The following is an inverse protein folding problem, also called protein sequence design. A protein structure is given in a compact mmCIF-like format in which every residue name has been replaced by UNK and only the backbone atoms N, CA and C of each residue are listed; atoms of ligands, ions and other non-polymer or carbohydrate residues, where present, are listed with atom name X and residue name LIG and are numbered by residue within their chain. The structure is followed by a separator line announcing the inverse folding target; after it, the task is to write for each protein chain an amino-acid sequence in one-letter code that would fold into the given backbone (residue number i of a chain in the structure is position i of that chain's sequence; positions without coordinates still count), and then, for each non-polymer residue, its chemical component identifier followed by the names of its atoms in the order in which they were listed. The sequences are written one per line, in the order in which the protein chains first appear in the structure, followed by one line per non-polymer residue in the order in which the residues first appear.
data_IF_842657562164
#
_entry.id   IF_842657562164
#
_cell.length_a   1.000
_cell.length_b   1.000
_cell.length_c   1.000
_cell.angle_alpha   90.00
_cell.angle_beta   90.00
_cell.angle_gamma   90.00
#
_symmetry.space_group_name_H-M   'P 1'
#
loop_
_entity.id
_entity.type
_entity.pdbx_description
1 polymer ?
#
# COMPACT_ATOMS: atom_id res chain seq x y z
N UNK A 1 6.09 -30.72 -12.33
CA UNK A 1 5.03 -30.79 -12.43
C UNK A 1 3.94 -30.81 -11.06
N UNK A 2 2.66 -29.99 -11.50
CA UNK A 2 2.18 -29.90 -10.40
C UNK A 2 0.83 -31.02 -10.74
N UNK A 3 1.09 -31.90 -9.37
CA UNK A 3 0.06 -33.08 -8.94
C UNK A 3 -0.90 -33.09 -8.24
N UNK A 4 -2.19 -33.57 -8.43
CA UNK A 4 -3.54 -33.50 -7.48
C UNK A 4 -3.42 -34.65 -6.68
N UNK A 5 -3.88 -34.59 -5.18
CA UNK A 5 -4.28 -35.51 -4.35
C UNK A 5 -5.59 -35.80 -4.74
N UNK A 6 -6.57 -36.90 -5.29
CA UNK A 6 -7.72 -36.72 -5.27
C UNK A 6 -8.31 -36.88 -4.24
N UNK A 7 -7.85 -37.57 -3.22
CA UNK A 7 -8.47 -37.99 -1.98
C UNK A 7 -8.15 -36.42 -1.17
N UNK A 8 -7.74 -35.49 -1.02
CA UNK A 8 -7.83 -33.99 -0.65
C UNK A 8 -8.48 -33.33 -1.17
N UNK A 9 -8.95 -33.36 -2.60
CA UNK A 9 -9.18 -32.41 -3.24
C UNK A 9 -10.97 -32.99 -3.43
N UNK A 10 -11.51 -31.28 -3.18
CA UNK A 10 -13.02 -31.57 -3.33
C UNK A 10 -13.53 -30.85 -4.12
N UNK A 11 -12.64 -30.37 -5.65
CA UNK A 11 -13.52 -29.84 -6.27
C UNK A 11 -13.74 -28.56 -6.57
N UNK A 12 -13.21 -27.59 -5.17
CA UNK A 12 -14.31 -25.99 -5.20
C UNK A 12 -13.75 -25.15 -6.13
N UNK A 13 -12.57 -25.24 -7.27
CA UNK A 13 -12.66 -24.45 -8.09
C UNK A 13 -11.83 -23.43 -7.95
N UNK A 14 -11.27 -22.97 -6.82
CA UNK A 14 -10.32 -21.75 -6.84
C UNK A 14 -8.94 -22.05 -7.30
N UNK A 15 -8.61 -23.09 -7.63
CA UNK A 15 -7.34 -23.15 -8.60
C UNK A 15 -7.59 -23.00 -9.62
N UNK A 16 -8.46 -23.16 -10.35
CA UNK A 16 -9.28 -22.93 -11.67
C UNK A 16 -9.20 -21.23 -12.24
N UNK A 17 -10.48 -20.90 -10.97
CA UNK A 17 -10.06 -19.62 -11.11
C UNK A 17 -9.42 -18.39 -11.11
N UNK A 18 -8.25 -19.11 -10.22
CA UNK A 18 -7.09 -18.42 -10.03
C UNK A 18 -5.81 -18.54 -10.89
N UNK A 19 -6.13 -19.44 -11.58
CA UNK A 19 -5.07 -19.74 -12.65
C UNK A 19 -4.75 -18.81 -13.84
N UNK A 20 -3.27 -18.14 -13.91
CA UNK A 20 -3.06 -16.93 -14.29
C UNK A 20 -3.17 -17.62 -16.05
N UNK A 21 -2.49 -18.53 -16.73
CA UNK A 21 -2.80 -18.72 -17.68
C UNK A 21 -3.92 -20.14 -17.93
N UNK A 22 -4.67 -20.34 -17.14
CA UNK A 22 -6.39 -20.79 -17.42
C UNK A 22 -5.58 -22.33 -17.66
N UNK A 23 -4.41 -22.97 -17.27
CA UNK A 23 -4.22 -24.76 -16.99
C UNK A 23 -5.18 -25.26 -16.74
N UNK A 24 -6.19 -25.22 -15.76
CA UNK A 24 -6.82 -25.85 -14.83
C UNK A 24 -8.67 -26.17 -15.26
N UNK A 25 -8.75 -27.35 -14.95
CA UNK A 25 -10.14 -27.18 -15.37
C UNK A 25 -10.46 -28.08 -14.11
N UNK A 26 -12.05 -27.77 -13.72
CA UNK A 26 -12.71 -28.58 -12.61
C UNK A 26 -13.62 -29.75 -13.59
N UNK A 27 -13.23 -30.72 -13.15
CA UNK A 27 -14.33 -31.71 -13.63
C UNK A 27 -15.27 -32.52 -11.91
N UNK A 28 -14.47 -33.86 -11.20
CA UNK A 28 -14.77 -33.88 -10.28
C UNK A 28 -13.91 -33.35 -9.17
N UNK A 29 -12.45 -33.48 -10.11
CA UNK A 29 -11.47 -33.36 -8.90
C UNK A 29 -11.04 -32.27 -9.91
N UNK A 30 -9.64 -31.34 -9.82
CA UNK A 30 -8.88 -30.75 -10.44
C UNK A 30 -7.63 -31.27 -11.89
N UNK A 31 -8.11 -30.59 -12.48
CA UNK A 31 -6.81 -31.26 -13.52
C UNK A 31 -6.33 -30.14 -14.42
N UNK A 32 -5.24 -30.91 -14.37
CA UNK A 32 -3.70 -29.77 -14.88
C UNK A 32 -3.55 -30.23 -16.49
N UNK A 33 -3.91 -28.95 -17.76
CA UNK A 33 -3.52 -29.18 -18.40
C UNK A 33 -1.48 -29.00 -18.89
N UNK A 34 -1.22 -29.54 -20.16
CA UNK A 34 0.23 -29.58 -20.37
C UNK A 34 0.76 -28.23 -20.25
N UNK A 35 -0.53 -26.91 -20.24
CA UNK A 35 0.33 -25.89 -20.92
C UNK A 35 0.71 -25.01 -19.13
N UNK A 36 0.28 -25.52 -18.39
CA UNK A 36 0.87 -25.37 -16.79
C UNK A 36 2.15 -25.28 -16.58
N UNK A 37 2.87 -23.52 -16.60
CA UNK A 37 3.93 -23.14 -16.46
C UNK A 37 4.57 -23.33 -15.02
N UNK A 38 3.83 -24.34 -14.00
CA UNK A 38 4.30 -24.66 -12.71
C UNK A 38 4.63 -23.68 -11.73
N UNK A 39 3.93 -22.34 -11.56
CA UNK A 39 4.09 -21.42 -10.76
C UNK A 39 3.84 -21.49 -9.53
N UNK A 40 3.09 -22.91 -9.10
CA UNK A 40 2.27 -23.12 -7.88
C UNK A 40 1.70 -22.12 -7.10
N UNK A 41 1.43 -21.04 -7.50
CA UNK A 41 -0.20 -20.34 -7.36
C UNK A 41 -1.44 -21.36 -7.04
N UNK A 42 -1.88 -22.57 -7.69
CA UNK A 42 -2.91 -23.34 -7.20
C UNK A 42 -2.36 -23.85 -5.78
N UNK A 43 -0.82 -24.09 -5.67
CA UNK A 43 -0.83 -25.08 -4.50
C UNK A 43 -1.21 -24.54 -3.36
N UNK A 44 -0.50 -23.06 -2.92
CA UNK A 44 -0.20 -21.65 -2.34
C UNK A 44 -2.26 -21.88 -1.91
N UNK A 45 -2.82 -21.45 -2.94
CA UNK A 45 -4.14 -20.81 -2.79
C UNK A 45 -5.48 -22.57 -2.17
N UNK A 46 -4.88 -23.68 -2.53
CA UNK A 46 -5.65 -24.41 -1.96
C UNK A 46 -5.91 -24.90 -0.82
N UNK A 47 -7.35 -24.91 0.12
CA UNK A 47 -7.39 -25.00 1.63
C UNK A 47 -7.05 -26.39 2.11
N UNK A 48 -7.34 -27.40 0.94
CA UNK A 48 -7.06 -28.64 1.71
C UNK A 48 -5.60 -29.34 0.84
N UNK A 49 -4.49 -28.63 0.61
CA UNK A 49 -3.29 -29.15 0.41
C UNK A 49 -3.02 -30.18 -0.94
N UNK A 50 -4.05 -30.09 -1.47
CA UNK A 50 -4.36 -31.18 -2.71
C UNK A 50 -3.28 -31.04 -3.94
N UNK A 51 -2.93 -29.81 -3.90
CA UNK A 51 -2.17 -29.70 -5.07
C UNK A 51 -0.52 -29.34 -4.44
N UNK A 52 0.55 -30.20 -5.27
CA UNK A 52 2.00 -30.32 -5.21
C UNK A 52 2.80 -30.15 -6.10
N UNK A 53 3.29 -29.16 -6.05
CA UNK A 53 4.84 -28.90 -7.12
C UNK A 53 5.85 -29.70 -6.71
N UNK A 54 6.37 -30.60 -7.89
CA UNK A 54 7.26 -31.65 -8.26
C UNK A 54 7.94 -31.33 -8.98
N UNK A 55 9.49 -30.82 -8.50
CA UNK A 55 10.18 -30.23 -9.25
C UNK A 55 11.22 -31.56 -9.78
N UNK A 56 10.98 -31.97 -11.11
CA UNK A 56 12.42 -32.93 -11.10
C UNK A 56 13.57 -32.16 -12.24
N UNK A 57 14.72 -33.17 -11.63
CA UNK A 57 16.09 -32.27 -11.85
C UNK A 57 15.95 -32.30 -13.30
N UNK A 58 15.56 -32.74 -14.28
CA UNK A 58 15.84 -33.34 -15.10
C UNK A 58 14.72 -32.38 -16.27
N UNK A 59 14.78 -31.22 -16.80
CA UNK A 59 14.56 -30.47 -17.62
C UNK A 59 14.50 -30.76 -19.36
N UNK A 60 13.12 -31.22 -19.77
CA UNK A 60 13.43 -31.55 -21.11
C UNK A 60 14.05 -30.72 -22.03
N UNK A 61 15.02 -30.55 -23.40
CA UNK A 61 15.53 -29.38 -24.23
C UNK A 61 14.31 -28.83 -24.46
N UNK A 62 12.81 -29.15 -24.03
CA UNK A 62 11.94 -28.20 -25.12
C UNK A 62 11.26 -27.43 -23.98
N UNK A 63 12.10 -26.78 -22.74
CA UNK A 63 12.01 -26.27 -21.71
C UNK A 63 12.58 -25.42 -21.56
N UNK A 64 12.07 -23.79 -20.95
CA UNK A 64 13.02 -22.69 -20.97
C UNK A 64 12.62 -22.42 -19.37
N UNK A 65 13.43 -22.13 -18.45
CA UNK A 65 13.09 -21.51 -17.14
C UNK A 65 13.28 -20.14 -17.41
N UNK A 66 12.01 -19.47 -16.77
CA UNK A 66 11.83 -18.08 -16.75
C UNK A 66 12.98 -17.40 -15.46
N UNK A 67 13.71 -16.51 -15.89
CA UNK A 67 14.51 -15.49 -14.73
C UNK A 67 14.60 -14.60 -14.48
N UNK A 68 13.84 -14.15 -14.82
CA UNK A 68 12.94 -12.78 -14.48
C UNK A 68 11.96 -12.50 -13.15
N UNK A 69 12.18 -13.50 -12.57
CA UNK A 69 11.22 -13.47 -11.56
C UNK A 69 11.43 -15.09 -10.41
N UNK A 70 11.28 -14.87 -9.23
CA UNK A 70 11.69 -16.21 -8.12
C UNK A 70 11.09 -17.43 -8.42
N UNK A 71 9.68 -17.80 -9.21
CA UNK A 71 8.94 -18.44 -9.47
C UNK A 71 9.26 -19.34 -10.41
N UNK A 72 10.03 -18.64 -11.01
CA UNK A 72 11.33 -19.10 -12.40
C UNK A 72 9.97 -20.87 -12.90
N UNK A 73 9.04 -19.57 -13.66
CA UNK A 73 7.86 -20.14 -14.54
C UNK A 73 8.56 -21.38 -15.65
N UNK A 74 8.51 -22.47 -15.92
CA UNK A 74 8.41 -23.57 -17.00
C UNK A 74 8.03 -23.14 -18.21
N UNK A 75 9.03 -22.36 -19.32
CA UNK A 75 7.93 -22.17 -20.53
C UNK A 75 7.90 -23.28 -21.50
N UNK A 76 7.10 -23.70 -22.06
CA UNK A 76 7.03 -24.16 -23.66
C UNK A 76 6.95 -23.10 -24.44
N UNK A 77 7.69 -23.49 -25.90
CA UNK A 77 7.39 -22.72 -26.94
C UNK A 77 6.50 -21.80 -27.22
N UNK A 78 6.21 -20.21 -27.09
CA UNK A 78 5.32 -19.34 -27.63
C UNK A 78 4.41 -19.31 -26.40
N UNK A 79 4.61 -20.44 -24.96
CA UNK A 79 4.35 -19.75 -23.53
C UNK A 79 4.54 -18.85 -22.93
N UNK A 80 3.55 -18.26 -22.24
CA UNK A 80 3.69 -17.03 -21.40
C UNK A 80 3.90 -17.81 -20.06
N UNK A 81 4.66 -17.00 -19.40
CA UNK A 81 4.81 -16.86 -17.89
C UNK A 81 3.64 -16.84 -17.53
N UNK A 82 3.35 -17.43 -15.95
CA UNK A 82 1.81 -16.78 -15.24
C UNK A 82 2.09 -15.43 -15.03
N UNK A 83 2.67 -14.13 -14.43
CA UNK A 83 2.77 -12.94 -14.56
C UNK A 83 2.36 -12.57 -16.35
N UNK A 84 2.18 -13.09 -17.00
CA UNK A 84 1.69 -12.13 -18.48
C UNK A 84 2.53 -11.64 -19.20
N UNK A 85 3.43 -11.47 -18.55
CA UNK A 85 5.00 -10.21 -18.88
C UNK A 85 5.10 -10.86 -19.80
N UNK A 86 6.13 -11.98 -19.66
CA UNK A 86 6.93 -12.34 -20.14
C UNK A 86 6.26 -13.60 -21.18
N UNK A 87 7.26 -13.94 -22.42
CA UNK A 87 6.35 -15.02 -23.25
C UNK A 87 8.12 -15.55 -23.85
N UNK A 88 8.14 -16.92 -23.87
CA UNK A 88 9.04 -17.62 -24.68
C UNK A 88 9.20 -17.57 -25.84
N UNK A 89 10.17 -17.22 -26.51
CA UNK A 89 10.40 -17.26 -28.30
C UNK A 89 11.73 -17.87 -28.52
N UNK A 90 12.05 -18.94 -28.80
CA UNK A 90 13.03 -19.69 -29.26
C UNK A 90 13.97 -20.30 -27.76
N UNK A 91 14.29 -19.79 -27.54
CA UNK A 91 16.25 -19.70 -26.34
C UNK A 91 15.30 -19.01 -25.66
N UNK A 92 14.88 -17.80 -26.42
CA UNK A 92 14.58 -16.40 -25.17
C UNK A 92 13.89 -16.11 -24.33
N UNK A 93 13.52 -15.41 -23.87
CA UNK A 93 12.44 -15.06 -22.96
C UNK A 93 12.21 -13.26 -23.11
N UNK A 94 11.27 -12.89 -23.85
CA UNK A 94 10.51 -11.78 -24.56
C UNK A 94 9.44 -11.15 -23.34
N UNK A 95 9.85 -9.70 -23.27
CA UNK A 95 8.78 -8.90 -22.56
C UNK A 95 8.03 -8.62 -23.36
N UNK A 96 6.58 -9.25 -23.46
CA UNK A 96 5.66 -9.10 -24.23
C UNK A 96 4.16 -7.69 -24.05
N UNK A 97 4.64 -7.69 -22.46
CA UNK A 97 3.84 -6.61 -22.39
C UNK A 97 4.04 -5.14 -22.41
N UNK A 98 4.19 -3.97 -23.02
CA UNK A 98 4.26 -3.35 -23.86
C UNK A 98 4.70 -2.08 -22.45
N UNK A 99 5.90 -1.05 -22.27
CA UNK A 99 5.36 -0.19 -21.06
C UNK A 99 4.39 0.55 -21.70
N UNK A 100 3.60 1.15 -20.72
CA UNK A 100 2.45 1.63 -20.63
C UNK A 100 3.23 2.85 -20.10
N UNK A 101 3.42 3.91 -21.58
CA UNK A 101 3.75 5.69 -21.21
C UNK A 101 2.50 6.31 -21.45
N UNK A 102 1.52 6.65 -20.50
CA UNK A 102 0.48 7.47 -20.36
C UNK A 102 1.32 8.76 -21.59
N UNK A 103 -0.10 9.03 -22.50
CA UNK A 103 0.54 9.94 -23.09
C UNK A 103 0.28 11.23 -22.26
N UNK A 104 1.40 12.59 -22.32
CA UNK A 104 1.36 13.75 -21.80
C UNK A 104 -0.29 14.58 -21.77
N UNK A 105 -0.65 14.55 -20.94
CA UNK A 105 -1.67 15.79 -20.82
C UNK A 105 -1.97 16.68 -21.52
N UNK A 106 -3.28 16.77 -22.48
CA UNK A 106 -3.23 17.88 -23.56
C UNK A 106 -2.97 19.27 -22.76
N UNK A 107 -2.84 20.01 -23.38
CA UNK A 107 -2.70 21.65 -22.86
C UNK A 107 -3.78 21.96 -22.48
N UNK A 108 -5.37 21.77 -23.26
CA UNK A 108 -6.38 21.70 -22.34
C UNK A 108 -6.56 21.15 -21.06
N UNK A 109 -6.37 19.71 -21.05
CA UNK A 109 -6.05 19.36 -19.96
C UNK A 109 -5.17 19.53 -18.41
N UNK A 110 -4.17 20.05 -18.80
CA UNK A 110 -3.11 21.13 -18.11
C UNK A 110 -3.59 22.27 -17.41
N UNK A 111 -4.29 23.19 -18.20
CA UNK A 111 -5.02 24.23 -18.02
C UNK A 111 -6.54 24.35 -16.98
N UNK A 112 -7.06 23.08 -17.18
CA UNK A 112 -8.01 22.96 -16.45
C UNK A 112 -7.71 22.09 -15.17
N UNK A 113 -6.69 21.06 -14.93
CA UNK A 113 -6.45 20.61 -13.72
C UNK A 113 -5.87 21.76 -13.19
N UNK A 114 -5.06 22.82 -13.93
CA UNK A 114 -4.68 23.98 -13.39
C UNK A 114 -5.56 24.80 -12.51
N UNK A 115 -7.04 25.21 -13.23
CA UNK A 115 -7.90 26.16 -13.20
C UNK A 115 -8.37 25.59 -12.35
N UNK A 116 -9.04 24.71 -11.78
CA UNK A 116 -9.92 23.78 -10.86
C UNK A 116 -9.26 22.77 -9.55
N UNK A 117 -7.98 22.89 -9.70
CA UNK A 117 -7.00 22.55 -8.54
C UNK A 117 -6.88 23.07 -7.32
N UNK A 118 -7.22 24.26 -7.29
CA UNK A 118 -7.49 24.80 -5.70
C UNK A 118 -9.17 25.31 -5.72
N UNK A 119 -9.36 25.14 -4.41
CA UNK A 119 -10.75 25.08 -4.23
C UNK A 119 -11.06 27.27 -3.91
N UNK A 120 -11.91 27.63 -4.59
CA UNK A 120 -12.28 28.96 -4.12
C UNK A 120 -12.48 29.69 -2.92
N UNK A 121 -12.28 28.97 -1.63
CA UNK A 121 -12.27 29.24 -0.50
C UNK A 121 -11.85 28.35 0.19
N UNK A 122 -11.25 28.64 1.38
CA UNK A 122 -10.93 27.13 2.26
C UNK A 122 -11.69 27.39 3.37
N UNK A 123 -11.97 26.20 4.60
CA UNK A 123 -12.89 26.01 5.29
C UNK A 123 -12.80 27.01 6.43
N UNK A 124 -11.39 27.07 6.74
CA UNK A 124 -10.99 27.69 8.12
C UNK A 124 -11.71 29.28 8.44
N UNK A 125 -12.82 28.98 9.59
CA UNK A 125 -13.26 30.06 9.94
C UNK A 125 -15.27 30.11 9.43
N UNK A 126 -15.30 28.65 8.76
CA UNK A 126 -16.75 28.44 8.18
C UNK A 126 -17.99 27.63 9.33
N UNK A 127 -17.18 27.72 10.36
CA UNK A 127 -17.64 26.75 11.25
C UNK A 127 -18.56 25.69 10.73
N UNK A 128 -19.08 24.59 11.85
CA UNK A 128 -19.14 23.12 11.39
C UNK A 128 -20.72 23.03 11.16
N UNK A 129 -20.80 21.71 10.84
CA UNK A 129 -22.15 21.63 10.18
C UNK A 129 -22.29 20.39 11.13
N UNK A 130 -21.14 19.66 12.24
CA UNK A 130 -21.46 18.29 12.88
C UNK A 130 -22.74 18.80 13.95
N UNK A 131 -23.44 17.59 14.05
CA UNK A 131 -23.42 16.49 13.03
C UNK A 131 -24.26 17.39 11.87
N UNK A 132 -23.76 16.32 11.10
CA UNK A 132 -23.54 16.66 9.21
C UNK A 132 -24.73 16.25 8.68
N UNK A 133 -26.08 16.86 8.99
CA UNK A 133 -27.59 17.01 8.92
C UNK A 133 -27.68 18.27 8.54
N UNK A 134 -26.59 19.26 8.45
CA UNK A 134 -27.09 20.56 7.81
C UNK A 134 -26.30 20.96 6.96
N UNK A 135 -26.82 21.47 5.93
CA UNK A 135 -26.32 22.03 4.33
C UNK A 135 -24.52 22.82 5.31
N UNK A 136 -23.62 22.96 4.02
CA UNK A 136 -22.36 23.40 4.27
C UNK A 136 -22.15 25.07 4.50
N UNK A 137 -21.96 25.63 5.71
CA UNK A 137 -22.42 26.90 5.49
C UNK A 137 -22.20 28.27 4.43
N UNK A 138 -21.23 27.85 3.79
CA UNK A 138 -20.62 28.56 2.47
C UNK A 138 -20.82 27.58 1.48
N UNK A 139 -21.75 27.81 0.25
CA UNK A 139 -20.92 27.54 -1.17
C UNK A 139 -20.29 29.19 -1.76
N UNK A 140 -19.14 28.45 -2.05
CA UNK A 140 -18.63 29.84 -3.07
C UNK A 140 -18.22 29.67 -4.35
N UNK A 141 -18.36 30.48 -5.21
CA UNK A 141 -18.41 30.30 -7.08
C UNK A 141 -17.45 30.85 -7.16
N UNK A 142 -16.30 30.86 -8.25
CA UNK A 142 -15.74 31.47 -9.00
C UNK A 142 -15.95 31.21 -10.68
N UNK A 143 -15.96 32.38 -11.32
CA UNK A 143 -15.44 31.53 -12.75
C UNK A 143 -13.98 31.93 -13.04
N UNK A 144 -13.11 30.61 -13.80
CA UNK A 144 -12.15 30.37 -14.14
C UNK A 144 -12.12 29.98 -15.85
N UNK A 145 -12.16 31.18 -16.50
CA UNK A 145 -12.13 31.17 -17.86
C UNK A 145 -13.65 30.20 -18.49
N UNK A 146 -13.36 28.98 -19.03
CA UNK A 146 -14.90 28.59 -19.74
C UNK A 146 -14.95 27.75 -18.52
N UNK A 147 -14.46 27.76 -17.20
CA UNK A 147 -15.23 26.81 -15.94
C UNK A 147 -15.75 27.68 -15.20
N UNK A 148 -16.91 27.15 -14.16
CA UNK A 148 -17.29 27.56 -13.03
C UNK A 148 -16.65 26.42 -11.92
N UNK A 149 -16.12 27.75 -10.88
CA UNK A 149 -15.45 26.25 -9.74
C UNK A 149 -16.34 27.00 -8.91
N UNK A 150 -16.82 25.61 -8.26
CA UNK A 150 -17.81 25.63 -7.08
C UNK A 150 -17.13 25.28 -6.23
N UNK A 151 -17.06 25.70 -4.81
CA UNK A 151 -16.33 25.04 -3.39
C UNK A 151 -17.24 25.23 -2.49
N UNK A 152 -18.11 24.40 -1.92
CA UNK A 152 -18.83 23.82 -0.63
C UNK A 152 -17.85 23.49 0.37
N UNK A 153 -17.77 24.29 1.39
CA UNK A 153 -16.71 24.01 3.12
C UNK A 153 -17.68 24.41 4.16
N UNK A 154 -17.05 23.42 4.93
CA UNK A 154 -17.63 23.06 6.27
C UNK A 154 -16.01 23.25 6.47
N UNK A 155 -16.21 23.24 8.05
CA UNK A 155 -15.09 23.50 9.45
C UNK A 155 -15.09 21.86 9.33
N UNK A 156 -14.25 21.29 9.94
CA UNK A 156 -14.04 20.12 10.26
C UNK A 156 -13.28 19.97 11.71
N UNK A 157 -14.65 19.81 12.81
CA UNK A 157 -13.91 19.83 14.06
C UNK A 157 -12.48 18.21 14.25
N UNK A 158 -11.70 19.03 15.14
CA UNK A 158 -10.64 18.41 15.01
C UNK A 158 -10.46 17.42 15.77
N UNK A 159 -11.55 16.97 16.67
CA UNK A 159 -11.80 16.09 17.83
C UNK A 159 -12.08 15.06 17.11
N UNK A 160 -12.60 14.85 15.72
CA UNK A 160 -12.46 13.80 15.01
C UNK A 160 -11.70 13.25 13.99
N UNK A 161 -10.18 14.17 13.99
CA UNK A 161 -9.44 13.97 13.62
C UNK A 161 -8.53 13.45 13.98
N UNK A 162 -7.07 12.97 13.27
CA UNK A 162 -6.19 12.62 13.25
C UNK A 162 -5.05 12.84 12.73
N UNK A 163 -3.63 12.40 13.00
CA UNK A 163 -2.21 13.11 11.93
C UNK A 163 -2.08 11.53 12.18
N UNK A 164 -1.26 11.41 11.00
CA UNK A 164 -0.56 10.39 10.11
C UNK A 164 0.64 10.83 10.18
N UNK A 165 1.77 10.50 11.03
CA UNK A 165 3.13 10.77 11.28
C UNK A 165 3.71 9.76 9.86
N UNK A 166 4.71 10.10 9.09
CA UNK A 166 5.56 9.41 8.13
C UNK A 166 7.28 9.81 8.35
N UNK A 167 7.40 8.90 9.99
CA UNK A 167 9.03 9.02 9.85
C UNK A 167 9.95 8.42 9.19
N UNK A 168 10.61 8.82 8.50
CA UNK A 168 11.87 8.40 7.43
C UNK A 168 13.08 8.01 8.42
N UNK A 169 12.94 6.81 8.40
CA UNK A 169 14.43 6.33 8.98
C UNK A 169 14.31 4.55 9.17
N UNK A 170 15.34 3.49 9.35
CA UNK A 170 15.93 2.58 9.68
C UNK A 170 15.17 2.32 10.54
N UNK A 171 16.00 2.77 11.86
CA UNK A 171 15.71 2.37 13.15
C UNK A 171 14.22 1.93 13.83
N UNK A 172 14.53 1.27 14.91
CA UNK A 172 13.34 0.57 15.76
C UNK A 172 12.92 1.41 16.38
N UNK A 173 11.09 1.75 15.81
CA UNK A 173 11.03 3.13 17.18
C UNK A 173 10.37 2.29 18.24
N UNK A 174 9.76 1.12 17.83
CA UNK A 174 9.34 0.58 18.94
C UNK A 174 7.99 -0.43 18.14
N UNK A 175 7.09 -1.07 18.31
CA UNK A 175 6.27 -2.03 18.23
C UNK A 175 5.10 -1.59 17.30
N UNK A 176 4.80 -2.32 16.38
CA UNK A 176 3.30 -1.60 15.88
C UNK A 176 2.17 -1.73 17.34
N UNK A 177 1.58 -0.94 17.35
CA UNK A 177 0.26 -1.05 18.25
C UNK A 177 0.85 -0.44 19.62
N UNK A 178 2.15 -0.30 19.41
CA UNK A 178 3.20 0.59 20.82
C UNK A 178 2.19 2.01 21.08
N UNK A 179 2.22 2.22 22.49
CA UNK A 179 1.60 3.36 22.92
C UNK A 179 2.36 4.80 22.39
N UNK A 180 1.88 5.72 22.02
CA UNK A 180 3.08 6.93 21.92
C UNK A 180 2.66 8.27 22.82
N UNK A 181 3.58 8.07 23.86
CA UNK A 181 3.19 9.38 24.53
C UNK A 181 3.70 10.77 24.51
N UNK A 182 3.25 11.85 25.09
CA UNK A 182 3.68 13.18 24.76
C UNK A 182 3.47 13.62 26.45
N UNK A 183 4.86 14.19 26.81
CA UNK A 183 4.65 14.64 28.57
C UNK A 183 4.46 13.55 29.29
N UNK A 184 4.16 12.30 29.25
CA UNK A 184 3.83 11.60 29.86
C UNK A 184 2.77 10.69 29.41
N UNK A 185 1.98 11.48 28.27
CA UNK A 185 0.03 11.55 28.29
C UNK A 185 0.19 10.31 27.34
N UNK A 186 -0.49 9.20 26.71
CA UNK A 186 -0.73 8.23 25.66
C UNK A 186 -2.06 9.57 24.92
N UNK A 187 -1.08 9.79 23.46
CA UNK A 187 -1.98 10.57 22.47
C UNK A 187 -2.29 9.45 21.04
N UNK A 188 -1.53 8.80 20.88
CA UNK A 188 -1.30 7.89 19.48
C UNK A 188 -0.73 6.75 19.79
N UNK A 189 -0.65 6.35 18.86
CA UNK A 189 0.03 4.62 18.53
C UNK A 189 0.92 4.23 17.26
N UNK A 190 1.98 4.11 17.51
CA UNK A 190 2.72 3.21 16.30
C UNK A 190 1.85 2.30 15.32
N UNK A 191 1.65 2.57 13.99
CA UNK A 191 1.30 2.18 13.36
C UNK A 191 2.21 1.18 12.40
N UNK A 192 1.46 0.22 11.33
CA UNK A 192 2.06 -0.67 9.92
C UNK A 192 3.02 0.58 9.47
N UNK A 193 4.24 0.06 9.23
CA UNK A 193 5.14 0.20 8.59
C UNK A 193 4.71 0.31 6.81
N UNK A 194 5.14 1.32 6.34
CA UNK A 194 4.73 1.88 4.92
C UNK A 194 5.71 2.26 4.11
N UNK A 195 6.19 1.23 3.33
CA UNK A 195 7.58 1.49 2.32
C UNK A 195 8.53 1.32 3.20
N UNK A 196 8.78 0.35 4.11
CA UNK A 196 9.92 1.12 4.88
C UNK A 196 10.18 2.47 5.96
N UNK A 197 9.45 3.48 5.79
CA UNK A 197 9.05 4.30 6.77
C UNK A 197 7.79 3.46 7.84
N UNK A 198 8.24 4.22 8.97
CA UNK A 198 7.74 4.23 10.34
C UNK A 198 6.27 4.94 10.36
N UNK A 199 5.66 4.53 10.78
CA UNK A 199 3.89 5.23 10.91
C UNK A 199 3.85 5.23 12.06
N UNK A 200 3.18 6.96 12.64
CA UNK A 200 2.50 7.03 13.97
C UNK A 200 1.40 7.96 13.85
N UNK A 201 0.67 7.41 14.25
CA UNK A 201 -1.15 7.74 14.18
C UNK A 201 -0.99 8.96 15.77
N UNK A 202 -1.51 9.95 15.46
CA UNK A 202 -1.51 10.96 16.35
C UNK A 202 -3.19 11.66 17.09
N UNK A 203 -3.74 11.39 18.16
CA UNK A 203 -4.97 12.05 17.92
C UNK A 203 -6.23 11.10 17.74
N UNK A 204 -7.32 11.12 16.88
CA UNK A 204 -8.31 10.89 16.64
C UNK A 204 -9.41 10.46 17.68
N UNK A 205 -10.56 9.87 17.45
CA UNK A 205 -11.84 10.14 18.73
C UNK A 205 -11.75 9.46 19.69
N UNK A 206 -11.00 8.29 20.07
CA UNK A 206 -10.81 7.38 21.26
C UNK A 206 -9.52 8.33 22.11
N UNK A 207 -8.58 9.24 21.27
CA UNK A 207 -7.85 9.52 22.28
C UNK A 207 -8.66 10.88 22.78
N UNK A 208 -9.40 11.55 22.16
CA UNK A 208 -10.47 12.60 22.17
C UNK A 208 -11.50 12.47 23.05
N UNK A 209 -12.00 11.83 23.24
CA UNK A 209 -12.82 11.11 24.69
C UNK A 209 -11.70 10.45 25.69
N UNK A 210 -10.68 10.65 25.70
CA UNK A 210 -10.41 10.36 26.79
C UNK A 210 -9.76 12.00 28.03
N UNK A 211 -9.58 11.32 28.74
CA UNK A 211 -8.66 12.25 29.80
C UNK A 211 -7.32 13.48 29.11
N UNK A 212 -7.03 12.99 28.36
CA UNK A 212 -5.79 13.74 27.55
C UNK A 212 -6.05 14.80 26.10
N UNK A 213 -7.40 14.61 25.73
CA UNK A 213 -7.87 15.36 24.92
C UNK A 213 -7.36 16.37 24.93
N UNK A 214 -6.88 17.67 25.72
CA UNK A 214 -5.99 19.27 25.67
C UNK A 214 -5.10 18.89 25.50
N UNK A 215 -4.19 17.83 26.16
CA UNK A 215 -2.79 17.67 25.31
C UNK A 215 -2.78 17.00 24.25
N UNK A 216 -3.55 16.28 23.54
CA UNK A 216 -3.46 15.63 22.37
C UNK A 216 -3.73 16.88 21.06
N UNK A 217 -4.96 17.60 21.71
CA UNK A 217 -5.38 18.55 20.72
C UNK A 217 -3.92 19.49 20.57
N UNK A 218 -3.67 20.43 21.28
CA UNK A 218 -2.17 20.86 21.47
C UNK A 218 -1.20 20.64 20.92
N UNK A 219 -0.86 19.37 20.87
CA UNK A 219 0.03 18.42 20.36
C UNK A 219 -0.21 18.21 18.85
N UNK A 220 -1.03 18.04 18.25
CA UNK A 220 -2.16 18.47 16.93
C UNK A 220 -1.97 19.33 16.57
N UNK A 221 -2.15 20.64 17.04
CA UNK A 221 -2.04 21.98 16.49
C UNK A 221 -0.31 22.37 16.13
N UNK A 222 0.39 21.85 17.49
CA UNK A 222 1.88 21.82 17.88
C UNK A 222 2.46 21.43 15.73
N UNK A 223 2.18 20.04 15.67
CA UNK A 223 2.70 19.75 14.60
C UNK A 223 2.34 19.92 13.42
N UNK A 224 0.90 20.45 13.18
CA UNK A 224 -0.19 21.02 12.26
C UNK A 224 0.94 22.65 11.65
N UNK A 225 1.34 23.26 12.79
CA UNK A 225 1.65 24.50 12.91
C UNK A 225 3.53 24.40 11.92
N UNK A 226 3.99 22.91 12.29
CA UNK A 226 5.57 22.74 11.74
C UNK A 226 6.57 23.03 12.67
N UNK A 227 5.76 23.30 14.33
CA UNK A 227 6.61 23.77 15.64
C UNK A 227 7.08 21.91 15.53
N UNK A 228 8.57 22.39 16.38
CA UNK A 228 9.23 20.76 16.99
C UNK A 228 8.46 20.53 18.01
N UNK A 229 8.73 18.98 17.93
CA UNK A 229 8.31 18.42 19.00
C UNK A 229 8.53 17.16 19.53
N UNK A 230 8.29 16.72 20.93
CA UNK A 230 9.07 15.42 21.48
C UNK A 230 7.65 14.03 21.65
N UNK A 231 7.99 12.72 21.22
CA UNK A 231 7.04 11.98 21.82
C UNK A 231 8.18 10.98 22.17
N UNK A 232 7.86 10.18 23.03
CA UNK A 232 8.23 8.57 23.20
C UNK A 232 7.34 7.74 23.35
N UNK A 233 8.06 6.32 22.86
CA UNK A 233 7.13 5.03 22.63
C UNK A 233 7.35 4.15 23.69
N UNK A 234 5.92 3.53 24.26
CA UNK A 234 6.73 2.79 25.15
C UNK A 234 7.09 1.37 24.51
N UNK A 235 8.23 1.25 25.44
CA UNK A 235 9.33 0.07 25.03
C UNK A 235 9.68 0.37 23.56
N UNK A 236 10.02 1.25 23.42
CA UNK A 236 10.39 1.94 22.00
C UNK A 236 11.26 3.46 22.52
N UNK A 237 11.31 3.46 21.13
CA UNK A 237 12.86 4.62 21.58
C UNK A 237 11.94 6.27 21.73
N UNK A 238 12.78 7.55 21.94
CA UNK A 238 12.34 8.87 22.65
C UNK A 238 12.57 9.70 21.33
N UNK A 239 11.38 10.04 20.38
CA UNK A 239 11.84 11.03 19.57
C UNK A 239 11.81 12.57 19.45
N UNK A 240 12.48 13.37 19.10
CA UNK A 240 12.33 15.15 18.52
C UNK A 240 12.41 14.85 17.23
N UNK A 241 11.24 15.37 16.76
CA UNK A 241 10.61 15.57 15.52
C UNK A 241 9.93 17.17 15.01
N UNK A 242 9.61 16.98 13.79
CA UNK A 242 9.67 18.54 13.10
C UNK A 242 9.28 18.22 11.75
N UNK A 243 8.15 18.66 11.18
CA UNK A 243 7.81 18.89 9.64
C UNK A 243 8.94 19.28 9.03
N UNK A 244 9.35 18.57 7.62
CA UNK A 244 10.40 18.87 6.98
C UNK A 244 11.77 18.41 6.76
N UNK A 245 12.05 18.29 8.89
CA UNK A 245 13.20 18.35 9.19
C UNK A 245 13.86 16.53 9.50
N UNK A 246 14.76 16.24 9.38
CA UNK A 246 15.61 14.76 10.13
C UNK A 246 14.86 14.45 11.24
N UNK A 247 13.92 13.46 11.66
CA UNK A 247 14.13 12.77 13.34
C UNK A 247 15.39 12.74 13.82
N UNK A 248 15.17 12.79 15.21
CA UNK A 248 16.42 12.70 16.43
C UNK A 248 15.74 11.83 17.00
N UNK A 249 16.20 10.50 17.16
CA UNK A 249 15.75 9.28 17.85
C UNK A 249 16.81 9.23 18.63
N UNK A 250 16.68 8.81 19.93
CA UNK A 250 17.38 8.67 21.14
C UNK A 250 19.01 9.60 21.22
N UNK A 251 18.28 10.94 20.56
CA UNK A 251 19.41 11.78 20.96
C UNK A 251 20.40 12.14 19.26
N UNK A 252 20.10 10.69 18.66
CA UNK A 252 20.90 10.79 17.12
C UNK A 252 20.24 11.57 16.27
N UNK A 253 20.82 12.26 15.28
CA UNK A 253 19.91 12.03 13.63
C UNK A 253 20.05 11.41 12.95
N UNK A 254 19.06 10.73 12.27
CA UNK A 254 19.09 10.00 11.39
C UNK A 254 18.48 11.26 9.62
N UNK A 255 19.59 11.28 8.93
CA UNK A 255 19.31 11.63 7.49
C UNK A 255 19.14 10.63 6.43
N UNK A 256 19.52 9.55 6.80
CA UNK A 256 19.30 8.80 6.01
C UNK A 256 18.16 7.36 5.74
N UNK A 257 17.56 7.78 4.32
CA UNK A 257 16.18 7.09 4.19
C UNK A 257 16.57 5.34 3.73
N UNK A 258 15.83 4.78 3.96
CA UNK A 258 15.73 2.97 3.77
C UNK A 258 15.50 3.45 1.58
N UNK A 259 16.49 2.79 1.48
CA UNK A 259 16.36 2.30 -0.05
C UNK A 259 15.48 1.33 -0.31
N UNK A 260 13.90 1.22 -0.23
CA UNK A 260 13.20 0.11 -0.29
C UNK A 260 13.06 0.02 -1.88
N UNK A 261 13.86 -1.04 -2.61
CA UNK A 261 13.77 -1.97 -3.61
C UNK A 261 12.57 -3.02 -3.60
N UNK A 262 11.53 -1.93 -3.96
CA UNK A 262 10.06 -3.29 -4.22
C UNK A 262 10.55 -4.62 -5.13
N UNK A 263 11.69 -5.18 -5.57
CA UNK A 263 12.17 -6.68 -5.80
C UNK A 263 12.42 -6.98 -4.80
N UNK A 264 12.84 -6.64 -3.51
CA UNK A 264 13.24 -7.17 -2.51
C UNK A 264 12.46 -8.59 -0.95
N UNK A 265 11.22 -8.88 -1.83
CA UNK A 265 10.30 -9.81 -1.70
C UNK A 265 11.17 -11.52 -1.85
N UNK A 266 11.92 -11.18 -2.55
CA UNK A 266 12.57 -12.42 -2.97
C UNK A 266 14.03 -12.94 -1.97
N UNK A 267 14.62 -12.10 -1.36
CA UNK A 267 15.83 -12.24 -0.32
C UNK A 267 15.42 -12.65 1.39
N UNK A 268 14.12 -12.74 1.36
CA UNK A 268 13.58 -13.30 2.66
C UNK A 268 12.28 -13.78 2.97
N UNK A 269 12.85 -15.25 2.15
CA UNK A 269 12.36 -16.56 1.76
C UNK A 269 13.34 -17.81 1.09
#
# INVERSE_FOLDING_TARGET
MITVKPEQCTGCGLCAENCPIGAIEIKEIASISTECVECSLCVTLCPNDALVLIRDQVDGDDVVVCDHCPIGCRLKEGGLGACKRYKRRGNNIEKVRPLFIPPPPSLEQIRKEALIGHPVTTAVGAGTTYPDYVPCPYVTVDQRDSFEVVTAVTEAPITYSSILLKVDTQEFIGNEGACVRHKGRVVGHVCTELYGSKMISIGGINFMKSKNKVAVTRLMVTILNGEPFEISIDEGAKLSLQLGKPPIIDGEEYRATKVGCGAAILGML
#
